data_IF_754581701722
#
_entry.id   IF_754581701722
#
_cell.length_a   1.000
_cell.length_b   1.000
_cell.length_c   1.000
_cell.angle_alpha   90.00
_cell.angle_beta   90.00
_cell.angle_gamma   90.00
#
_symmetry.space_group_name_H-M   'P 1'
#
loop_
_entity.id
_entity.type
_entity.pdbx_description
1 polymer ?
#
# COMPACT_ATOMS: atom_id res chain seq x y z
N UNK A 1 -9.15 -0.40 33.92
CA UNK A 1 -10.06 -1.61 33.33
C UNK A 1 -10.35 -1.48 32.15
N UNK A 2 -10.63 0.33 31.48
CA UNK A 2 -10.83 0.03 30.48
C UNK A 2 -9.45 -0.18 29.27
N UNK A 3 -8.23 -0.49 29.33
CA UNK A 3 -6.88 -0.40 28.90
C UNK A 3 -7.14 -1.85 28.74
N UNK A 4 -7.36 -2.80 30.28
CA UNK A 4 -7.09 -4.31 30.10
C UNK A 4 -8.37 -4.57 29.27
N UNK A 5 -9.59 -4.23 29.06
CA UNK A 5 -10.68 -4.80 27.76
C UNK A 5 -10.42 -4.26 26.65
N UNK A 6 -9.52 -3.06 26.25
CA UNK A 6 -9.25 -2.76 24.81
C UNK A 6 -7.74 -4.04 24.85
N UNK A 7 -6.30 -4.31 25.38
CA UNK A 7 -5.81 -5.13 25.12
C UNK A 7 -6.30 -6.89 24.89
N UNK A 8 -7.08 -6.57 25.78
CA UNK A 8 -8.06 -8.34 25.55
C UNK A 8 -9.16 -8.35 24.32
N UNK A 9 -9.65 -7.12 23.99
CA UNK A 9 -10.12 -7.30 22.77
C UNK A 9 -9.25 -7.23 21.09
N UNK A 10 -7.87 -6.38 21.30
CA UNK A 10 -7.15 -6.41 20.50
C UNK A 10 -6.36 -7.67 20.80
N UNK A 11 -6.08 -8.36 21.24
CA UNK A 11 -5.10 -9.87 21.23
C UNK A 11 -6.37 -10.80 21.07
N UNK A 12 -8.02 -11.02 20.90
CA UNK A 12 -8.38 -11.64 20.28
C UNK A 12 -8.66 -11.26 18.94
N UNK A 13 -8.53 -10.12 18.21
CA UNK A 13 -8.69 -9.90 16.79
C UNK A 13 -7.59 -10.51 16.65
N UNK A 14 -6.47 -10.10 17.05
CA UNK A 14 -4.71 -10.80 16.94
C UNK A 14 -5.33 -12.34 16.59
N UNK A 15 -6.01 -13.04 17.35
CA UNK A 15 -5.41 -14.60 17.48
C UNK A 15 -6.95 -14.87 16.32
N UNK A 16 -7.89 -14.16 15.87
CA UNK A 16 -9.16 -14.54 15.03
C UNK A 16 -8.09 -14.09 13.51
N UNK A 17 -7.35 -12.80 13.67
CA UNK A 17 -6.89 -12.91 12.26
C UNK A 17 -5.05 -13.63 12.08
N UNK A 18 -4.69 -14.47 12.94
CA UNK A 18 -3.49 -15.21 12.94
C UNK A 18 -3.44 -15.81 11.25
N UNK A 19 -4.81 -16.31 11.00
CA UNK A 19 -4.66 -17.07 9.42
C UNK A 19 -5.16 -16.42 8.41
N UNK A 20 -5.23 -14.68 8.68
CA UNK A 20 -5.12 -13.76 7.78
C UNK A 20 -3.64 -12.71 7.68
N UNK A 21 -3.31 -12.46 8.79
CA UNK A 21 -2.10 -11.49 8.73
C UNK A 21 -0.90 -12.37 8.56
N UNK A 22 -0.18 -11.43 7.32
CA UNK A 22 1.13 -11.93 7.35
C UNK A 22 2.29 -11.46 8.27
N UNK A 23 3.08 -12.46 9.04
CA UNK A 23 3.85 -12.40 9.59
C UNK A 23 5.08 -11.52 9.71
N UNK A 24 5.40 -11.26 8.46
CA UNK A 24 6.65 -10.23 8.11
C UNK A 24 6.32 -9.07 7.76
N UNK A 25 4.96 -8.42 8.18
CA UNK A 25 4.57 -7.44 7.45
C UNK A 25 5.40 -6.05 8.18
N UNK A 26 5.86 -6.01 9.25
CA UNK A 26 7.04 -5.07 9.75
C UNK A 26 8.26 -5.31 9.00
N UNK A 27 8.35 -5.88 8.41
CA UNK A 27 9.97 -5.83 7.54
C UNK A 27 9.73 -5.87 6.56
N UNK A 28 8.68 -5.94 5.57
CA UNK A 28 7.85 -4.99 4.63
C UNK A 28 7.80 -3.62 4.70
N UNK A 29 7.40 -3.25 6.03
CA UNK A 29 7.09 -1.42 5.79
C UNK A 29 8.12 -0.83 6.17
N UNK A 30 9.24 -2.09 6.97
CA UNK A 30 10.54 -1.00 6.75
C UNK A 30 11.46 -0.73 5.48
N UNK A 31 11.06 -1.77 4.66
CA UNK A 31 11.88 -1.99 3.21
C UNK A 31 10.91 -1.07 2.62
N UNK A 32 9.89 -1.20 2.68
CA UNK A 32 9.26 -0.32 1.28
C UNK A 32 9.89 1.44 2.46
N UNK A 33 9.62 1.99 3.67
CA UNK A 33 10.04 2.86 3.89
C UNK A 33 11.77 3.28 3.43
N UNK A 34 12.31 2.30 3.78
CA UNK A 34 13.81 3.11 3.36
C UNK A 34 14.20 3.11 1.97
N UNK A 35 13.79 2.21 1.33
CA UNK A 35 14.08 1.66 -0.20
C UNK A 35 12.82 2.27 -1.57
N UNK A 36 11.93 2.73 -1.20
CA UNK A 36 10.51 3.39 -2.10
C UNK A 36 11.19 3.92 -3.19
N UNK A 37 12.15 4.39 -3.42
CA UNK A 37 12.59 4.66 -4.65
C UNK A 37 13.10 3.78 -5.36
N UNK A 38 13.89 2.87 -4.97
CA UNK A 38 14.64 1.73 -5.73
C UNK A 38 13.81 0.28 -6.11
N UNK A 39 12.24 0.70 -4.82
CA UNK A 39 11.43 -0.39 -5.56
C UNK A 39 10.38 0.31 -6.76
N UNK A 40 10.55 1.44 -6.67
CA UNK A 40 9.98 2.25 -7.17
C UNK A 40 10.31 1.82 -9.14
N UNK A 41 11.59 2.49 -9.07
CA UNK A 41 12.38 1.64 -10.15
C UNK A 41 12.57 0.42 -10.79
N UNK A 42 12.52 -0.63 -9.90
CA UNK A 42 12.08 -2.10 -10.26
C UNK A 42 10.79 -2.15 -10.79
N UNK A 43 10.07 -1.46 -10.39
CA UNK A 43 8.69 -1.56 -10.90
C UNK A 43 8.23 -0.98 -12.27
N UNK A 44 9.25 -0.05 -12.43
CA UNK A 44 9.12 0.80 -13.73
C UNK A 44 9.63 -0.30 -15.03
N UNK A 45 10.84 -0.56 -14.48
CA UNK A 45 11.38 -1.54 -15.04
C UNK A 45 10.79 -2.89 -15.47
N UNK A 46 10.14 -3.38 -15.03
CA UNK A 46 9.07 -4.66 -14.89
C UNK A 46 8.09 -4.09 -15.58
N UNK A 47 7.88 -3.27 -15.40
CA UNK A 47 6.40 -3.27 -16.09
C UNK A 47 6.00 -1.94 -17.73
N UNK A 48 7.24 -1.27 -17.79
CA UNK A 48 6.86 -0.06 -18.41
C UNK A 48 6.20 0.60 -18.87
N UNK A 49 5.48 0.58 -17.07
CA UNK A 49 4.61 1.53 -17.15
C UNK A 49 5.14 3.28 -17.52
N UNK A 50 4.23 4.09 -18.47
CA UNK A 50 4.69 5.24 -18.28
C UNK A 50 3.59 6.41 -17.84
N UNK A 51 4.19 7.33 -16.88
CA UNK A 51 3.53 8.10 -15.74
C UNK A 51 3.19 9.26 -16.62
N UNK A 52 2.34 9.65 -17.34
CA UNK A 52 2.16 11.36 -17.63
C UNK A 52 1.51 12.49 -17.01
N UNK A 53 0.64 11.74 -16.22
CA UNK A 53 0.03 12.66 -14.88
C UNK A 53 -0.85 12.14 -13.82
N UNK A 54 -1.28 12.90 -12.90
CA UNK A 54 -2.77 12.06 -12.05
C UNK A 54 -3.70 12.20 -12.43
N UNK A 55 -4.09 11.55 -12.99
CA UNK A 55 -6.08 11.43 -13.74
C UNK A 55 -6.48 10.32 -13.74
N UNK A 56 -7.19 10.17 -14.10
CA UNK A 56 -8.11 9.04 -14.29
C UNK A 56 -7.87 7.73 -15.40
N UNK A 57 -7.51 8.25 -16.59
CA UNK A 57 -6.64 7.87 -17.55
C UNK A 57 -5.64 7.33 -17.27
N UNK A 58 -4.27 7.93 -16.37
CA UNK A 58 -3.19 7.33 -15.94
C UNK A 58 -3.41 6.32 -15.02
N UNK A 59 -4.23 6.47 -13.84
CA UNK A 59 -5.31 5.34 -12.89
C UNK A 59 -5.35 4.56 -13.50
N UNK A 60 -6.27 4.27 -14.38
CA UNK A 60 -7.03 3.11 -15.46
C UNK A 60 -5.66 2.32 -15.90
N UNK A 61 -4.52 3.28 -16.37
CA UNK A 61 -3.66 2.63 -17.12
C UNK A 61 -2.40 1.50 -15.93
N UNK A 62 -2.50 2.00 -15.00
CA UNK A 62 -2.14 1.99 -14.14
C UNK A 62 -2.06 0.17 -13.25
N UNK A 63 -3.79 0.42 -13.21
CA UNK A 63 -4.16 -0.54 -12.48
C UNK A 63 -4.49 -1.56 -13.06
N UNK A 64 -4.62 -1.52 -14.52
CA UNK A 64 -4.81 -2.76 -16.04
C UNK A 64 -3.70 -3.10 -15.37
N UNK A 65 -1.94 -3.19 -15.27
CA UNK A 65 -0.86 -3.48 -15.44
C UNK A 65 -0.85 -4.22 -14.08
N UNK A 66 -1.31 -3.35 -12.90
CA UNK A 66 -1.04 -3.78 -11.18
C UNK A 66 -1.98 -4.96 -11.50
N UNK A 67 -3.27 -5.07 -11.93
CA UNK A 67 -4.51 -6.09 -12.05
C UNK A 67 -3.61 -7.48 -12.84
N UNK A 68 -2.89 -7.48 -14.07
CA UNK A 68 -2.23 -8.06 -14.99
C UNK A 68 -1.51 -9.06 -13.65
N UNK A 69 -0.81 -8.11 -13.29
CA UNK A 69 0.39 -8.36 -12.12
C UNK A 69 0.28 -9.69 -11.04
N UNK A 70 -0.89 -8.73 -10.71
CA UNK A 70 -1.08 -9.47 -8.96
C UNK A 70 -2.00 -11.08 -9.93
N UNK A 71 -2.54 -11.27 -10.80
CA UNK A 71 -3.20 -12.75 -11.35
C UNK A 71 -2.19 -13.17 -11.34
N UNK A 72 -0.90 -12.90 -11.90
CA UNK A 72 0.70 -13.67 -12.12
C UNK A 72 0.86 -14.12 -10.92
N UNK A 73 0.88 -13.18 -9.69
CA UNK A 73 1.43 -13.38 -8.49
C UNK A 73 0.54 -14.53 -7.77
N UNK A 74 -0.78 -14.63 -8.07
CA UNK A 74 -1.59 -15.31 -7.43
C UNK A 74 -1.49 -16.56 -7.70
N UNK A 75 -0.73 -16.96 -8.86
CA UNK A 75 -0.44 -18.66 -8.93
C UNK A 75 0.60 -18.66 -8.04
N UNK A 76 1.07 -18.21 -7.78
CA UNK A 76 2.80 -18.32 -6.93
C UNK A 76 1.48 -18.34 -5.56
N UNK A 77 2.50 -18.67 -4.30
CA UNK A 77 2.30 -18.05 -2.79
C UNK A 77 2.60 -16.80 -2.50
N UNK A 78 2.11 -16.60 -1.33
CA UNK A 78 2.41 -15.31 -0.77
C UNK A 78 3.77 -14.56 -0.42
N UNK A 79 4.85 -15.76 -0.23
CA UNK A 79 6.18 -15.22 0.25
C UNK A 79 6.85 -15.28 -1.17
N UNK A 80 6.54 -15.14 -2.02
CA UNK A 80 7.24 -15.09 -3.51
C UNK A 80 6.70 -13.63 -3.94
N UNK A 81 5.34 -13.39 -3.60
CA UNK A 81 4.48 -12.42 -3.72
C UNK A 81 5.02 -10.81 -3.62
N UNK A 82 5.59 -11.24 -2.46
CA UNK A 82 6.16 -10.21 -0.98
C UNK A 82 6.71 -9.16 -1.91
N UNK A 83 8.14 -9.19 -2.02
CA UNK A 83 8.84 -8.12 -2.96
C UNK A 83 8.22 -7.60 -4.24
N UNK A 84 6.92 -7.97 -5.01
CA UNK A 84 6.24 -6.85 -6.29
C UNK A 84 5.15 -6.15 -5.59
N UNK A 85 4.48 -7.00 -4.27
CA UNK A 85 3.77 -5.69 -3.73
C UNK A 85 4.35 -5.05 -2.97
N UNK A 86 5.49 -5.08 -2.82
CA UNK A 86 6.51 -3.85 -1.92
C UNK A 86 6.69 -2.73 -3.03
N UNK A 87 7.44 -3.03 -4.27
CA UNK A 87 7.31 -2.52 -5.58
C UNK A 87 6.19 -1.69 -5.49
N UNK A 88 4.89 -2.45 -5.98
CA UNK A 88 3.45 -1.48 -6.01
C UNK A 88 3.20 -0.40 -4.97
N UNK A 89 3.16 -1.10 -4.01
CA UNK A 89 3.08 0.24 -3.17
C UNK A 89 3.88 1.15 -2.79
N UNK A 90 5.25 0.75 -3.03
CA UNK A 90 6.02 2.02 -3.67
C UNK A 90 6.11 3.22 -4.74
N UNK A 91 5.51 2.70 -5.86
CA UNK A 91 4.64 3.00 -6.87
C UNK A 91 3.73 3.95 -6.64
N UNK A 92 2.67 3.25 -5.98
CA UNK A 92 1.51 3.94 -5.35
C UNK A 92 1.79 5.38 -4.62
N UNK A 93 3.21 4.97 -3.89
CA UNK A 93 3.02 6.11 -2.55
C UNK A 93 3.89 7.21 -3.35
N UNK A 94 4.59 7.04 -4.62
CA UNK A 94 5.64 8.17 -4.78
C UNK A 94 4.89 8.74 -6.26
N UNK A 95 3.61 7.99 -6.79
CA UNK A 95 2.52 9.30 -7.41
C UNK A 95 2.01 10.13 -6.10
N UNK A 96 1.73 9.53 -5.17
CA UNK A 96 0.97 10.39 -4.15
C UNK A 96 1.61 11.58 -3.55
N UNK A 97 3.08 11.44 -3.59
CA UNK A 97 4.17 12.07 -3.15
C UNK A 97 4.40 13.21 -3.88
N UNK A 98 4.61 12.68 -5.04
CA UNK A 98 4.90 13.71 -6.53
C UNK A 98 3.43 15.04 -6.98
N UNK A 99 2.70 13.91 -6.69
CA UNK A 99 1.44 14.72 -7.78
C UNK A 99 0.49 15.24 -6.18
N UNK A 100 0.09 15.04 -5.17
CA UNK A 100 -0.31 15.69 -4.08
C UNK A 100 0.61 15.95 -2.68
N UNK A 101 1.64 16.29 -3.13
CA UNK A 101 2.52 16.93 -2.24
C UNK A 101 2.66 16.25 -1.08
N UNK A 102 2.47 15.22 -0.86
CA UNK A 102 2.74 14.14 0.31
C UNK A 102 4.50 13.66 0.76
N UNK A 103 4.05 13.30 1.54
CA UNK A 103 6.03 12.51 1.99
C UNK A 103 5.80 11.20 2.93
N UNK A 104 6.60 10.63 2.42
CA UNK A 104 6.64 8.99 2.84
C UNK A 104 6.92 9.74 5.11
N UNK A 105 6.19 8.35 5.44
CA UNK A 105 6.87 8.31 6.74
C UNK A 105 6.80 6.49 7.51
N UNK A 106 7.36 6.58 8.37
CA UNK A 106 7.80 6.18 9.15
C UNK A 106 7.36 5.84 10.83
N UNK A 107 6.31 5.00 10.95
CA UNK A 107 6.03 4.99 12.49
C UNK A 107 6.52 4.10 12.96
N UNK A 108 7.10 3.98 14.32
CA UNK A 108 7.76 2.56 15.22
C UNK A 108 7.26 2.84 16.23
N UNK A 109 6.55 1.74 17.09
CA UNK A 109 5.98 1.54 18.21
C UNK A 109 6.50 0.23 18.79
N UNK A 110 6.17 0.18 20.37
CA UNK A 110 7.25 -1.06 21.02
C UNK A 110 6.29 -2.31 20.32
N UNK A 111 5.12 -2.59 19.85
CA UNK A 111 4.86 -3.44 19.50
C UNK A 111 3.90 -3.24 18.06
N UNK A 112 4.21 -2.10 17.37
CA UNK A 112 3.98 -2.15 15.81
C UNK A 112 4.84 -1.22 14.85
N UNK A 113 5.06 -1.40 13.52
CA UNK A 113 5.61 -0.55 12.80
C UNK A 113 4.82 -0.86 11.48
N UNK A 114 4.35 0.75 10.81
CA UNK A 114 3.94 0.87 9.96
C UNK A 114 4.77 2.11 9.02
N UNK A 115 4.33 2.50 7.99
CA UNK A 115 4.54 3.08 6.64
C UNK A 115 3.94 3.65 5.57
N UNK A 116 3.94 4.59 5.26
CA UNK A 116 2.54 5.50 4.43
C UNK A 116 3.20 6.52 4.00
N UNK A 117 2.12 7.21 3.15
CA UNK A 117 2.17 8.44 2.94
C UNK A 117 1.55 9.15 3.43
N UNK A 118 2.08 10.82 4.24
CA UNK A 118 1.05 11.83 4.83
C UNK A 118 0.85 13.03 3.82
N UNK A 119 0.19 13.87 4.86
CA UNK A 119 0.39 15.01 4.67
C UNK A 119 -0.09 15.64 2.84
N UNK A 120 -0.64 14.49 2.22
CA UNK A 120 -1.41 14.78 0.95
C UNK A 120 -2.89 15.87 0.93
N UNK A 121 -2.37 17.10 -0.19
CA UNK A 121 -3.56 17.84 -0.27
C UNK A 121 -4.86 17.26 -0.68
N UNK A 122 -5.31 16.47 0.06
CA UNK A 122 -6.22 15.74 0.04
C UNK A 122 -7.48 15.82 1.00
N UNK A 123 -8.83 15.61 1.06
CA UNK A 123 -9.44 15.49 2.39
C UNK A 123 -9.11 14.59 3.43
N UNK A 124 -8.47 13.42 2.77
CA UNK A 124 -7.72 12.01 3.60
C UNK A 124 -6.19 12.17 3.04
N UNK A 125 -5.16 13.00 3.79
CA UNK A 125 -3.90 13.31 3.51
C UNK A 125 -3.07 11.54 3.34
N UNK A 126 -3.46 11.06 4.76
CA UNK A 126 -2.95 9.99 4.29
C UNK A 126 -3.38 8.31 3.63
N UNK A 127 -2.43 7.43 3.36
CA UNK A 127 -2.58 6.19 3.01
C UNK A 127 -1.56 5.27 3.33
N UNK A 128 -1.54 4.42 4.26
CA UNK A 128 -0.46 3.23 4.26
C UNK A 128 -0.77 2.34 2.84
N UNK A 129 0.23 2.79 1.93
CA UNK A 129 0.11 2.15 0.65
C UNK A 129 0.25 1.12 0.82
N UNK A 130 1.19 0.14 1.36
CA UNK A 130 1.59 -0.83 1.94
C UNK A 130 0.31 -2.25 2.02
N UNK A 131 -0.33 -1.35 3.20
CA UNK A 131 -1.31 -2.29 3.91
C UNK A 131 -2.62 -2.35 2.93
N UNK A 132 -3.06 -1.55 2.29
CA UNK A 132 -3.88 -1.36 1.00
C UNK A 132 -3.52 -2.07 0.14
N UNK A 133 -2.37 -2.12 -0.34
CA UNK A 133 -1.65 -3.50 -1.51
C UNK A 133 -2.01 -5.09 -0.78
N UNK A 134 -1.20 -5.01 0.37
CA UNK A 134 -1.23 -6.31 0.52
C UNK A 134 -3.17 -6.33 1.07
N UNK A 135 -3.41 -5.54 1.57
CA UNK A 135 -5.40 -6.04 1.73
C UNK A 135 -6.00 -6.31 0.41
N UNK A 136 -5.53 -5.40 -0.72
CA UNK A 136 -6.06 -5.59 -1.95
C UNK A 136 -6.40 -6.74 -2.58
N UNK A 137 -4.84 -7.44 -2.22
CA UNK A 137 -3.82 -8.84 -3.20
C UNK A 137 -4.54 -9.93 -2.30
N UNK A 138 -4.78 -9.84 -0.65
CA UNK A 138 -5.13 -10.83 -0.17
C UNK A 138 -6.73 -10.94 0.21
N UNK A 139 -7.38 -9.64 0.06
CA UNK A 139 -9.06 -10.27 0.57
C UNK A 139 -9.72 -9.69 -0.51
N UNK A 140 -9.61 -8.21 -0.69
CA UNK A 140 -10.46 -7.33 -1.16
C UNK A 140 -10.17 -6.86 -2.79
N UNK A 141 -9.18 -7.61 -3.27
CA UNK A 141 -9.21 -7.12 -4.80
C UNK A 141 -8.59 -5.82 -5.47
N UNK A 142 -7.96 -5.46 -6.60
CA UNK A 142 -7.04 -4.32 -6.82
C UNK A 142 -8.60 -3.48 -7.36
N UNK A 143 -8.95 -3.75 -7.65
CA UNK A 143 -10.37 -2.46 -7.59
C UNK A 143 -10.55 -1.86 -6.75
N UNK A 144 -10.37 -2.73 -5.07
CA UNK A 144 -10.53 -1.65 -3.98
C UNK A 144 -9.62 -0.86 -3.54
N UNK A 145 -8.36 -1.22 -4.12
CA UNK A 145 -6.93 -0.29 -4.10
C UNK A 145 -6.80 0.99 -5.01
N UNK A 146 -7.42 0.41 -6.23
CA UNK A 146 -7.73 2.15 -7.41
C UNK A 146 -8.74 2.52 -6.74
N UNK A 147 -9.99 2.14 -6.27
CA UNK A 147 -10.82 2.94 -5.61
C UNK A 147 -10.05 4.29 -4.42
N UNK A 148 -8.94 3.58 -3.95
CA UNK A 148 -8.74 4.38 -2.57
C UNK A 148 -7.75 5.16 -3.20
N UNK A 149 -6.96 5.02 -4.57
CA UNK A 149 -5.94 6.13 -5.66
C UNK A 149 -7.13 7.28 -5.87
N UNK A 150 -8.04 6.56 -6.78
CA UNK A 150 -9.47 7.35 -7.40
C UNK A 150 -9.91 8.27 -6.63
N UNK A 151 -10.17 8.14 -5.21
CA UNK A 151 -10.82 9.09 -4.44
C UNK A 151 -9.80 10.01 -3.74
N UNK A 152 -8.16 9.89 -3.98
CA UNK A 152 -7.67 10.76 -3.53
C UNK A 152 -7.66 12.05 -4.78
N UNK A 153 -7.58 11.07 -5.82
CA UNK A 153 -7.55 11.96 -7.31
C UNK A 153 -8.59 13.06 -6.46
N UNK A 154 -9.68 12.14 -6.84
CA UNK A 154 -11.28 13.14 -6.31
C UNK A 154 -11.14 14.26 -5.70
N UNK A 155 -11.00 13.74 -4.25
CA UNK A 155 -10.54 14.74 -3.25
C UNK A 155 -10.03 15.67 -3.28
N UNK A 156 -8.96 15.83 -3.88
CA UNK A 156 -7.32 16.70 -4.41
C UNK A 156 -8.02 18.24 -3.99
N UNK A 157 -6.80 18.98 -3.29
CA UNK A 157 -7.70 20.28 -3.05
C UNK A 157 -6.80 21.22 -4.08
N UNK A 158 -7.60 22.02 -5.02
CA UNK A 158 -7.04 22.71 -5.95
C UNK A 158 -6.49 24.24 -5.25
#
# INVERSE_FOLDING_TARGET
MKDVLIKKGMKILVELSKGLEEPDTAEMYREVYFHHDDLFEKFMEKTGIVVTGFDEENIDRWFEVIEERTAILKQGDYEDAKEELMEIAAFLGNQLVKYLGGRWFHYLSENHESCGVEGCKTLNPGLNCLSVVVGGYTQNGMNWVKKSILNRYQERKI
#
